data_IF_269095300465
#
_entry.id   IF_269095300465
#
_cell.length_a   1.000
_cell.length_b   1.000
_cell.length_c   1.000
_cell.angle_alpha   90.00
_cell.angle_beta   90.00
_cell.angle_gamma   90.00
#
_symmetry.space_group_name_H-M   'P 1'
#
loop_
_entity.id
_entity.type
_entity.pdbx_description
1 polymer ?
#
# COMPACT_ATOMS: atom_id res chain seq x y z
N UNK A 1 -22.26 9.08 11.31
CA UNK A 1 -21.12 8.57 11.11
C UNK A 1 -19.53 9.10 10.43
N UNK A 2 -18.63 8.49 10.63
CA UNK A 2 -17.16 9.17 10.48
C UNK A 2 -16.76 8.09 9.52
N UNK A 3 -15.38 8.67 8.83
CA UNK A 3 -14.16 7.68 8.09
C UNK A 3 -13.12 8.34 8.66
N UNK A 4 -12.47 6.90 8.28
CA UNK A 4 -10.97 6.89 8.21
C UNK A 4 -11.14 6.59 6.72
N UNK A 5 -9.40 7.51 6.07
CA UNK A 5 -9.23 7.07 4.70
C UNK A 5 -7.24 7.11 5.08
N UNK A 6 -6.88 6.60 3.93
CA UNK A 6 -5.50 6.68 3.59
C UNK A 6 -5.09 6.83 2.25
N UNK A 7 -4.26 7.41 1.92
CA UNK A 7 -3.64 7.33 0.52
C UNK A 7 -2.33 6.40 0.48
N UNK A 8 -2.28 6.09 -0.82
CA UNK A 8 -1.10 4.89 -1.12
C UNK A 8 -0.51 5.56 -2.22
N UNK A 9 0.32 5.03 -2.54
CA UNK A 9 1.61 5.56 -3.73
C UNK A 9 1.44 4.36 -4.62
N UNK A 10 2.18 4.36 -5.76
CA UNK A 10 2.26 3.28 -6.38
C UNK A 10 3.35 1.89 -6.09
N UNK A 11 3.51 1.85 -5.38
CA UNK A 11 4.36 1.08 -4.32
C UNK A 11 3.32 0.41 -3.51
N UNK A 12 2.26 0.47 -3.51
CA UNK A 12 1.48 0.52 -1.89
C UNK A 12 1.54 0.59 -0.91
N UNK A 13 2.33 1.93 -0.91
CA UNK A 13 2.72 2.13 0.85
C UNK A 13 1.96 3.38 1.00
N UNK A 14 1.37 3.06 2.78
CA UNK A 14 1.09 4.31 2.80
C UNK A 14 1.59 5.33 3.02
N UNK A 15 1.36 6.56 2.70
CA UNK A 15 1.72 7.40 2.18
C UNK A 15 1.36 8.88 3.43
N UNK A 16 -0.05 8.39 3.78
CA UNK A 16 -0.99 9.48 4.75
C UNK A 16 -2.60 8.90 4.80
N UNK A 17 -2.74 8.82 6.57
CA UNK A 17 -3.97 8.58 7.03
C UNK A 17 -4.69 9.77 7.45
N UNK A 18 -5.79 10.03 7.67
CA UNK A 18 -6.65 10.79 8.08
C UNK A 18 -8.13 10.60 8.14
N UNK A 19 -8.89 11.27 8.93
CA UNK A 19 -10.38 10.75 9.34
C UNK A 19 -10.83 12.11 9.01
N UNK A 20 -12.56 11.94 9.35
CA UNK A 20 -13.43 12.92 8.56
C UNK A 20 -14.84 12.43 9.21
N UNK A 21 -15.44 13.94 10.15
CA UNK A 21 -17.32 13.67 9.82
C UNK A 21 -17.80 13.97 9.01
N UNK A 22 -17.57 14.52 7.85
CA UNK A 22 -17.95 14.89 6.85
C UNK A 22 -18.14 13.46 5.94
N UNK A 23 -18.65 13.90 4.96
CA UNK A 23 -18.32 13.22 3.86
C UNK A 23 -17.45 13.07 2.90
N UNK A 24 -17.18 11.83 2.61
CA UNK A 24 -16.01 11.34 1.64
C UNK A 24 -15.48 12.16 0.78
N UNK A 25 -16.36 12.44 0.38
CA UNK A 25 -15.77 13.08 -1.02
C UNK A 25 -15.71 14.61 -0.72
N UNK A 26 -16.80 15.37 0.19
CA UNK A 26 -16.41 17.14 0.65
C UNK A 26 -14.83 17.06 1.43
N UNK A 27 -14.51 16.08 1.81
CA UNK A 27 -12.97 16.08 2.83
C UNK A 27 -12.20 15.39 1.78
N UNK A 28 -12.52 14.90 0.82
CA UNK A 28 -11.19 14.22 -0.28
C UNK A 28 -11.00 15.37 -1.22
N UNK A 29 -12.01 16.43 -1.75
CA UNK A 29 -12.35 17.80 -2.69
C UNK A 29 -11.33 19.18 -1.91
N UNK A 30 -11.62 18.91 -0.30
CA UNK A 30 -10.73 19.87 0.19
C UNK A 30 -8.87 20.12 0.10
N UNK A 31 -8.87 18.15 0.56
CA UNK A 31 -7.65 17.72 0.26
C UNK A 31 -6.98 18.53 -1.22
N UNK A 32 -7.35 18.27 -1.93
CA UNK A 32 -6.79 18.73 -3.32
C UNK A 32 -7.05 20.15 -3.59
N UNK A 33 -8.09 21.07 -2.94
CA UNK A 33 -8.61 22.48 -3.53
C UNK A 33 -7.47 23.74 -2.38
N UNK A 34 -7.78 22.87 -0.69
CA UNK A 34 -7.17 23.79 0.05
C UNK A 34 -5.95 23.46 0.05
N UNK A 35 -5.06 22.12 -0.11
CA UNK A 35 -3.99 21.71 0.46
C UNK A 35 -2.96 21.69 1.43
N UNK A 36 -3.63 21.54 2.26
CA UNK A 36 -3.24 20.88 3.64
C UNK A 36 -1.51 20.27 3.60
N UNK A 37 -1.55 19.17 2.86
CA UNK A 37 -0.40 18.33 2.72
C UNK A 37 0.51 19.38 1.74
N UNK A 38 1.80 18.43 1.82
CA UNK A 38 2.88 18.80 0.51
C UNK A 38 2.09 18.37 -0.73
N UNK A 39 2.66 19.43 -1.34
CA UNK A 39 2.15 18.94 -3.16
C UNK A 39 3.06 17.93 -3.85
N UNK A 40 3.89 17.37 -3.19
CA UNK A 40 4.25 15.84 -3.18
C UNK A 40 3.46 14.81 -2.94
N UNK A 41 2.69 15.02 -1.96
CA UNK A 41 1.70 14.06 -1.20
C UNK A 41 1.08 13.64 -2.19
N UNK A 42 0.22 14.68 -2.79
CA UNK A 42 -0.99 14.95 -3.78
C UNK A 42 -0.24 14.03 -5.31
N UNK A 43 1.09 14.53 -5.78
CA UNK A 43 1.60 13.45 -6.86
C UNK A 43 2.20 12.45 -6.94
N UNK A 44 1.96 11.79 -5.58
CA UNK A 44 2.77 10.50 -5.32
C UNK A 44 1.16 9.40 -4.97
N UNK A 45 0.24 10.36 -4.60
CA UNK A 45 -0.92 9.20 -4.37
C UNK A 45 -1.59 8.22 -6.19
N UNK A 46 -1.32 7.14 -5.64
CA UNK A 46 -2.04 5.98 -6.62
C UNK A 46 -3.71 5.90 -6.42
N UNK A 47 -3.71 5.73 -4.86
CA UNK A 47 -4.77 4.87 -4.70
C UNK A 47 -5.31 5.75 -3.41
N UNK A 48 -6.57 5.72 -3.27
CA UNK A 48 -7.34 6.24 -1.83
C UNK A 48 -8.54 5.20 -1.60
N UNK A 49 -8.14 4.76 -0.07
CA UNK A 49 -9.13 3.53 0.62
C UNK A 49 -9.67 4.51 1.88
N UNK A 50 -10.57 3.84 2.22
CA UNK A 50 -11.45 4.10 3.41
C UNK A 50 -12.22 2.96 4.49
N UNK A 51 -12.52 3.56 5.23
CA UNK A 51 -13.11 2.69 6.35
C UNK A 51 -14.53 3.33 6.76
N UNK A 52 -15.45 2.98 7.26
CA UNK A 52 -16.44 3.99 7.70
C UNK A 52 -16.90 3.44 9.47
N UNK A 53 -16.64 4.38 9.95
CA UNK A 53 -17.06 4.01 11.45
C UNK A 53 -18.55 4.76 12.36
N UNK A 54 -19.49 4.11 12.84
CA UNK A 54 -20.51 4.43 13.37
C UNK A 54 -20.22 5.74 13.84
N UNK A 55 -19.20 6.15 14.76
CA UNK A 55 -18.89 7.33 15.56
C UNK A 55 -17.31 8.44 15.07
N UNK A 56 -17.39 9.51 15.24
CA UNK A 56 -16.51 9.98 15.14
C UNK A 56 -15.07 9.71 16.02
N UNK A 57 -15.41 9.49 17.45
CA UNK A 57 -14.69 8.69 18.59
C UNK A 57 -13.74 7.38 18.27
N UNK A 58 -14.61 6.94 17.31
CA UNK A 58 -14.15 5.19 16.83
C UNK A 58 -13.44 5.66 15.79
N UNK A 59 -13.54 6.57 14.65
CA UNK A 59 -12.72 6.96 13.63
C UNK A 59 -11.30 7.43 14.13
N UNK A 60 -11.51 8.69 15.75
CA UNK A 60 -10.11 9.05 15.82
C UNK A 60 -9.26 8.13 16.63
N UNK A 61 -9.72 7.17 17.05
CA UNK A 61 -8.77 6.06 18.01
C UNK A 61 -8.34 5.28 16.46
N UNK A 62 -9.16 5.03 15.38
CA UNK A 62 -8.40 4.39 14.59
C UNK A 62 -7.33 5.29 13.47
N UNK A 63 -7.94 6.23 13.39
CA UNK A 63 -6.69 7.30 12.74
C UNK A 63 -5.61 7.08 13.32
N UNK A 64 -5.40 7.17 14.87
CA UNK A 64 -4.22 7.19 15.99
C UNK A 64 -3.39 6.17 15.62
N UNK A 65 -4.39 4.66 15.85
CA UNK A 65 -3.61 3.31 15.49
C UNK A 65 -3.07 3.58 14.38
N UNK A 66 -3.79 3.70 13.00
CA UNK A 66 -2.88 3.77 11.83
C UNK A 66 -1.63 4.40 11.34
N UNK A 67 -1.93 5.81 12.20
CA UNK A 67 -0.92 6.46 12.00
C UNK A 67 0.44 6.09 12.53
N UNK A 68 0.56 5.38 14.13
CA UNK A 68 1.17 4.83 14.70
C UNK A 68 1.88 3.73 13.69
N UNK A 69 0.85 2.57 13.60
CA UNK A 69 0.92 1.37 13.03
C UNK A 69 2.01 1.27 11.69
N UNK A 70 1.36 2.14 10.65
CA UNK A 70 2.04 2.71 9.54
C UNK A 70 3.19 3.35 9.43
N UNK A 71 3.08 4.14 10.51
CA UNK A 71 4.04 5.57 10.58
C UNK A 71 4.22 6.50 8.94
N UNK A 72 2.90 7.19 8.66
CA UNK A 72 3.13 7.44 7.37
C UNK A 72 3.84 8.44 7.36
N UNK A 73 4.33 8.63 5.88
CA UNK A 73 5.65 10.04 5.61
C UNK A 73 5.05 11.22 5.54
N UNK A 74 3.54 11.84 5.42
CA UNK A 74 3.05 12.82 5.32
C UNK A 74 2.47 12.82 6.84
N UNK A 75 2.25 12.16 7.36
CA UNK A 75 1.45 12.22 8.85
C UNK A 75 2.70 13.17 10.21
N UNK A 76 2.54 14.32 10.14
CA UNK A 76 3.63 14.71 11.18
C UNK A 76 3.33 14.45 12.60
N UNK A 77 2.00 15.02 13.22
CA UNK A 77 1.28 14.94 13.81
C UNK A 77 1.06 13.31 14.23
N UNK A 78 0.47 13.05 15.95
CA UNK A 78 -0.02 11.80 16.43
C UNK A 78 1.07 10.52 16.12
N UNK A 79 2.27 10.94 15.78
CA UNK A 79 3.39 10.01 15.26
C UNK A 79 3.98 9.12 16.85
N UNK A 80 3.50 8.20 17.94
CA UNK A 80 3.92 7.26 18.81
C UNK A 80 5.56 7.15 18.64
N UNK A 81 6.34 7.37 19.24
CA UNK A 81 7.34 5.82 18.89
C UNK A 81 7.29 4.71 19.28
N UNK A 82 6.68 4.29 19.97
CA UNK A 82 5.89 2.52 20.06
C UNK A 82 4.88 2.30 19.12
N UNK A 83 4.96 1.19 18.71
CA UNK A 83 4.24 0.47 17.58
C UNK A 83 2.88 0.18 18.83
N UNK A 84 1.56 -0.30 18.35
CA UNK A 84 0.88 -0.32 19.26
C UNK A 84 0.97 -2.22 19.08
N UNK A 85 0.49 -2.59 20.43
CA UNK A 85 0.34 -4.02 20.75
C UNK A 85 -0.97 -4.80 20.65
N UNK A 86 -2.04 -3.52 20.52
CA UNK A 86 -3.10 -4.23 20.40
C UNK A 86 -3.10 -4.30 18.53
N UNK A 87 -4.16 -5.52 18.36
CA UNK A 87 -4.52 -5.47 16.98
C UNK A 87 -6.15 -5.17 16.69
N UNK A 88 -6.18 -3.96 16.32
CA UNK A 88 -7.56 -3.24 15.98
C UNK A 88 -7.93 -2.95 14.21
N UNK A 89 -7.15 -3.92 13.49
CA UNK A 89 -7.09 -3.75 12.33
C UNK A 89 -8.52 -5.00 11.84
N UNK A 90 -9.77 -4.53 12.19
CA UNK A 90 -10.84 -5.38 12.23
C UNK A 90 -12.00 -5.31 10.81
N UNK A 91 -11.34 -4.18 10.23
CA UNK A 91 -12.61 -3.87 9.31
C UNK A 91 -11.89 -3.77 7.57
N UNK A 92 -12.58 -4.20 6.83
CA UNK A 92 -12.11 -3.81 5.64
C UNK A 92 -11.80 -2.81 4.55
N UNK A 93 -10.55 -2.24 4.46
CA UNK A 93 -10.47 -0.89 3.35
C UNK A 93 -10.99 -1.03 2.37
N UNK A 94 -12.16 -0.13 1.77
CA UNK A 94 -12.61 -0.14 0.50
C UNK A 94 -12.06 0.80 -0.38
N UNK A 95 -12.03 0.68 -1.65
CA UNK A 95 -11.36 1.86 -2.36
C UNK A 95 -12.00 2.66 -2.93
N UNK A 96 -12.03 4.29 -2.42
CA UNK A 96 -12.76 5.02 -3.36
C UNK A 96 -12.26 5.78 -4.40
N UNK A 97 -10.68 5.78 -4.81
CA UNK A 97 -10.45 6.06 -6.18
C UNK A 97 -9.38 5.85 -6.36
N UNK A 98 -8.88 5.48 -7.51
CA UNK A 98 -7.55 4.75 -7.91
C UNK A 98 -7.28 5.92 -9.14
N UNK A 99 -6.08 6.01 -8.89
CA UNK A 99 -5.17 7.52 -10.20
C UNK A 99 -4.12 6.75 -10.85
N UNK A 100 -3.66 5.75 -10.18
CA UNK A 100 -2.64 4.97 -11.06
C UNK A 100 -3.25 3.81 -10.58
N UNK A 101 -3.01 3.28 -11.82
CA UNK A 101 -2.80 1.40 -11.56
C UNK A 101 -1.20 1.42 -10.89
N UNK A 102 -0.95 0.64 -10.09
CA UNK A 102 -0.23 -0.20 -9.02
C UNK A 102 0.09 -1.23 -10.35
N UNK A 103 1.14 -1.14 -11.00
CA UNK A 103 1.80 -2.28 -11.47
C UNK A 103 1.83 -3.73 -10.46
N UNK A 104 1.04 -4.40 -10.96
CA UNK A 104 1.47 -6.09 -10.10
C UNK A 104 2.50 -6.45 -10.42
N UNK A 105 3.14 -6.58 -9.17
CA UNK A 105 4.60 -7.69 -9.37
C UNK A 105 4.29 -8.54 -10.10
N UNK A 106 4.69 -8.55 -11.44
CA UNK A 106 5.06 -10.04 -12.51
C UNK A 106 5.59 -10.89 -11.82
N UNK A 107 3.97 -11.75 -11.18
CA UNK A 107 4.27 -13.07 -11.01
C UNK A 107 4.96 -13.89 -11.87
N UNK A 108 6.22 -13.65 -11.83
CA UNK A 108 7.60 -14.78 -12.41
C UNK A 108 6.53 -16.21 -12.00
N UNK A 109 5.89 -16.69 -13.02
CA UNK A 109 5.73 -18.26 -13.07
C UNK A 109 6.98 -19.46 -12.61
N UNK A 110 7.48 -19.17 -11.26
CA UNK A 110 8.74 -20.50 -11.10
C UNK A 110 8.96 -21.38 -11.89
N UNK A 111 7.81 -22.00 -12.39
CA UNK A 111 7.70 -23.19 -13.71
C UNK A 111 8.59 -22.77 -15.09
N UNK A 112 8.63 -21.45 -15.35
CA UNK A 112 9.83 -21.25 -16.60
C UNK A 112 11.09 -21.14 -15.84
N UNK A 113 11.43 -20.84 -15.02
CA UNK A 113 12.61 -20.64 -13.88
C UNK A 113 13.50 -21.74 -14.24
N UNK A 114 12.54 -23.00 -13.79
CA UNK A 114 12.78 -24.51 -13.64
C UNK A 114 13.05 -24.88 -14.68
N UNK A 115 12.54 -24.37 -15.92
CA UNK A 115 12.29 -24.97 -17.17
C UNK A 115 13.55 -24.49 -18.01
N UNK A 116 13.94 -23.20 -17.61
CA UNK A 116 15.16 -22.65 -18.01
C UNK A 116 16.32 -23.16 -17.59
N UNK A 117 16.09 -23.66 -16.50
CA UNK A 117 17.70 -24.40 -15.48
C UNK A 117 17.77 -26.04 -16.27
N UNK A 118 16.47 -26.15 -16.52
CA UNK A 118 16.38 -28.05 -16.64
C UNK A 118 17.32 -27.87 -17.88
N UNK A 119 17.12 -26.95 -19.18
CA UNK A 119 17.10 -26.99 -20.61
C UNK A 119 19.34 -26.26 -20.10
N UNK A 120 19.39 -25.60 -19.68
CA UNK A 120 21.01 -24.93 -19.74
C UNK A 120 21.49 -26.43 -19.07
N UNK A 121 21.08 -27.18 -17.78
CA UNK A 121 21.61 -28.21 -17.43
C UNK A 121 21.87 -29.40 -18.39
N UNK A 122 20.72 -29.36 -19.25
CA UNK A 122 20.78 -30.62 -20.08
C UNK A 122 21.69 -30.09 -21.37
N UNK A 123 21.70 -28.79 -21.18
CA UNK A 123 23.25 -28.89 -23.05
C UNK A 123 24.35 -28.86 -21.93
N UNK A 124 24.49 -28.28 -20.92
CA UNK A 124 26.21 -28.59 -20.17
C UNK A 124 26.54 -29.84 -19.96
N UNK A 125 25.12 -30.94 -20.13
CA UNK A 125 25.96 -32.51 -19.84
C UNK A 125 25.58 -32.81 -21.31
N UNK A 126 25.29 -32.53 -22.10
CA UNK A 126 25.40 -32.74 -23.95
C UNK A 126 27.07 -32.57 -24.36
N UNK A 127 27.63 -31.02 -24.29
CA UNK A 127 28.40 -30.78 -24.03
C UNK A 127 29.94 -31.21 -23.32
N UNK A 128 29.59 -31.94 -22.45
CA UNK A 128 30.24 -32.77 -21.64
C UNK A 128 30.58 -34.05 -21.41
N UNK A 129 29.35 -34.65 -22.00
CA UNK A 129 29.53 -36.13 -22.49
C UNK A 129 30.65 -36.14 -23.76
N UNK A 130 29.60 -34.97 -24.74
CA UNK A 130 30.92 -34.57 -26.40
C UNK A 130 32.26 -34.73 -26.19
N UNK A 131 32.81 -33.71 -24.69
CA UNK A 131 33.98 -33.96 -24.80
C UNK A 131 34.89 -35.02 -24.36
N UNK A 132 33.93 -35.90 -23.28
CA UNK A 132 34.78 -37.15 -22.18
C UNK A 132 34.65 -38.33 -23.86
N UNK A 133 33.89 -38.46 -24.86
CA UNK A 133 33.36 -39.41 -25.96
C UNK A 133 34.54 -38.74 -26.84
N UNK A 134 35.92 -38.12 -27.28
CA UNK A 134 36.32 -37.80 -27.93
C UNK A 134 38.33 -38.37 -27.27
#
# INVERSE_FOLDING_TARGET
>A
MAYVYRFKDINDNIIYVGKTAQTLDKRIMQHFTKGHLDKKCYKSIARIEYQKYKTESDALVMETYYITKYNPKYNTLQKSRDLPTLDLDTNEWRIYKVYKSVKEPVKIKWGFIQIAFLIYFLFVLINFVAEVLQ
#
